data_IF_987885700554
#
_entry.id   IF_987885700554
#
_cell.length_a   1.000
_cell.length_b   1.000
_cell.length_c   1.000
_cell.angle_alpha   90.00
_cell.angle_beta   90.00
_cell.angle_gamma   90.00
#
_symmetry.space_group_name_H-M   'P 1'
#
loop_
_entity.id
_entity.type
_entity.pdbx_description
1 polymer ?
#
# COMPACT_ATOMS: atom_id res chain seq x y z
N UNK A 1 22.90 -75.60 -35.39
CA UNK A 1 21.91 -76.08 -35.59
C UNK A 1 20.73 -74.87 -35.51
N UNK A 2 19.80 -74.18 -36.13
CA UNK A 2 19.23 -73.05 -36.26
C UNK A 2 18.33 -73.24 -34.73
N UNK A 3 18.13 -72.31 -33.93
CA UNK A 3 16.26 -72.13 -33.77
C UNK A 3 16.13 -70.15 -33.25
N UNK A 4 15.51 -69.52 -34.43
CA UNK A 4 15.34 -68.36 -34.41
C UNK A 4 14.16 -68.41 -33.41
N UNK A 5 14.04 -68.12 -32.64
CA UNK A 5 13.08 -67.91 -31.71
C UNK A 5 12.27 -66.57 -31.99
N UNK A 6 11.46 -66.04 -33.02
CA UNK A 6 10.58 -64.94 -33.03
C UNK A 6 9.97 -64.58 -31.65
N UNK A 7 10.37 -63.56 -31.20
CA UNK A 7 9.26 -62.59 -30.65
C UNK A 7 8.49 -61.84 -31.05
N UNK A 8 7.12 -62.42 -31.01
CA UNK A 8 5.70 -61.78 -31.72
C UNK A 8 5.72 -60.06 -31.02
N UNK A 9 5.80 -59.33 -31.90
CA UNK A 9 5.45 -58.29 -31.54
C UNK A 9 4.01 -58.01 -31.28
N UNK A 10 3.50 -57.98 -29.67
CA UNK A 10 2.37 -57.75 -29.90
C UNK A 10 2.13 -56.11 -29.13
N UNK A 11 1.60 -55.78 -30.15
CA UNK A 11 1.42 -54.29 -29.80
C UNK A 11 0.34 -53.61 -30.94
N UNK A 12 -1.10 -54.20 -30.51
CA UNK A 12 -1.87 -53.95 -31.25
C UNK A 12 -2.92 -53.73 -29.97
N UNK A 13 -4.00 -53.04 -29.66
CA UNK A 13 -4.71 -53.04 -28.58
C UNK A 13 -4.93 -51.90 -27.85
N UNK A 14 -4.19 -50.97 -26.80
CA UNK A 14 -4.38 -49.80 -26.60
C UNK A 14 -5.02 -48.87 -27.34
N UNK A 15 -6.26 -49.25 -27.30
CA UNK A 15 -7.34 -48.20 -27.74
C UNK A 15 -7.10 -47.26 -26.21
N UNK A 16 -6.12 -46.14 -26.25
CA UNK A 16 -6.65 -45.01 -25.60
C UNK A 16 -7.46 -44.37 -25.67
N UNK A 17 -8.77 -44.63 -24.98
CA UNK A 17 -9.73 -43.98 -25.28
C UNK A 17 -9.43 -42.52 -24.93
N UNK A 18 -8.92 -41.30 -25.63
CA UNK A 18 -8.65 -40.40 -25.74
C UNK A 18 -10.12 -39.71 -24.76
N UNK A 19 -9.78 -39.47 -23.72
CA UNK A 19 -10.74 -38.52 -22.78
C UNK A 19 -11.39 -37.48 -23.09
N UNK A 20 -12.89 -37.59 -23.54
CA UNK A 20 -13.60 -36.78 -23.96
C UNK A 20 -12.64 -35.22 -23.58
N UNK A 21 -12.69 -34.56 -24.27
CA UNK A 21 -12.06 -32.77 -24.00
C UNK A 21 -12.71 -32.78 -23.15
N UNK A 22 -12.54 -32.51 -21.69
CA UNK A 22 -12.89 -32.14 -20.89
C UNK A 22 -13.65 -30.66 -21.57
N UNK A 23 -15.13 -30.68 -20.76
CA UNK A 23 -16.00 -30.21 -21.26
C UNK A 23 -15.65 -28.38 -21.24
N UNK A 24 -15.45 -27.82 -22.23
CA UNK A 24 -15.06 -26.67 -21.66
C UNK A 24 -16.03 -25.55 -20.85
N UNK A 25 -16.01 -25.15 -19.99
CA UNK A 25 -16.57 -24.09 -19.56
C UNK A 25 -17.29 -23.21 -20.51
N UNK A 26 -18.78 -22.85 -20.54
CA UNK A 26 -19.23 -22.06 -21.55
C UNK A 26 -20.19 -21.22 -20.80
N UNK A 27 -20.42 -21.23 -19.72
CA UNK A 27 -21.10 -20.12 -19.18
C UNK A 27 -20.45 -19.18 -18.61
N UNK A 28 -21.09 -18.05 -18.53
CA UNK A 28 -20.83 -16.86 -17.89
C UNK A 28 -21.37 -17.12 -16.38
N UNK A 29 -20.06 -16.43 -15.56
CA UNK A 29 -20.72 -15.88 -14.53
C UNK A 29 -21.84 -15.51 -13.83
N UNK A 30 -22.30 -16.13 -12.93
CA UNK A 30 -23.51 -16.34 -12.11
C UNK A 30 -23.31 -15.19 -10.74
N UNK A 31 -24.34 -14.41 -10.50
CA UNK A 31 -24.29 -13.56 -8.99
C UNK A 31 -24.96 -14.49 -8.09
N UNK A 32 -24.26 -14.95 -7.35
CA UNK A 32 -24.82 -15.76 -6.10
C UNK A 32 -25.30 -15.03 -4.93
N UNK A 33 -24.79 -13.82 -4.68
CA UNK A 33 -25.32 -12.98 -3.40
C UNK A 33 -24.89 -11.84 -3.69
N UNK A 34 -24.97 -10.71 -2.33
CA UNK A 34 -24.74 -9.54 -2.34
C UNK A 34 -24.61 -8.97 -0.87
N UNK A 35 -24.03 -8.27 -0.30
CA UNK A 35 -23.89 -6.96 0.56
C UNK A 35 -23.35 -6.05 0.87
N UNK A 36 -23.17 -5.43 1.38
CA UNK A 36 -23.16 -3.61 1.76
C UNK A 36 -23.24 -3.06 3.25
N UNK A 37 -21.60 -3.76 3.36
CA UNK A 37 -21.15 -3.95 4.63
C UNK A 37 -20.96 -2.67 5.19
N UNK A 38 -20.96 -1.38 5.13
CA UNK A 38 -20.90 0.00 4.98
C UNK A 38 -21.83 1.22 3.84
N UNK A 39 -21.47 2.42 4.70
CA UNK A 39 -22.40 3.24 3.81
C UNK A 39 -21.24 3.48 2.32
N UNK A 40 -20.33 2.96 1.69
CA UNK A 40 -19.28 3.08 1.15
C UNK A 40 -19.43 1.92 -0.17
N UNK A 41 -19.17 0.89 0.36
CA UNK A 41 -18.80 -0.50 -0.11
C UNK A 41 -20.19 -1.50 -0.33
N UNK A 42 -20.07 -1.78 -1.91
CA UNK A 42 -21.20 -2.99 -2.63
C UNK A 42 -19.84 -4.03 -2.96
N UNK A 43 -20.31 -5.22 -2.61
CA UNK A 43 -19.69 -6.30 -2.62
C UNK A 43 -21.11 -7.56 -3.22
N UNK A 44 -20.11 -7.97 -4.61
CA UNK A 44 -21.33 -9.23 -5.32
C UNK A 44 -20.22 -10.20 -5.29
N UNK A 45 -21.09 -11.24 -4.80
CA UNK A 45 -20.67 -12.21 -5.19
C UNK A 45 -20.71 -13.45 -6.26
N UNK A 46 -20.14 -13.80 -6.72
CA UNK A 46 -20.20 -14.74 -8.37
C UNK A 46 -20.15 -16.27 -7.54
N UNK A 47 -19.87 -17.28 -8.75
CA UNK A 47 -20.05 -18.49 -8.35
C UNK A 47 -18.78 -19.22 -8.87
N UNK A 48 -17.87 -18.63 -9.48
CA UNK A 48 -16.62 -18.84 -10.21
C UNK A 48 -16.05 -17.42 -9.47
N UNK A 49 -14.28 -17.45 -10.30
CA UNK A 49 -13.57 -16.76 -9.91
C UNK A 49 -13.23 -16.06 -11.84
N UNK A 50 -14.00 -14.51 -11.49
CA UNK A 50 -13.53 -13.40 -11.89
C UNK A 50 -12.23 -12.74 -12.77
N UNK A 51 -12.49 -12.22 -13.60
CA UNK A 51 -11.30 -11.60 -14.48
C UNK A 51 -10.81 -10.26 -13.83
N UNK A 52 -9.54 -10.20 -13.23
CA UNK A 52 -8.80 -8.89 -12.53
C UNK A 52 -9.32 -7.89 -13.59
N UNK A 53 -9.35 -8.00 -14.56
CA UNK A 53 -9.04 -7.09 -16.08
C UNK A 53 -10.85 -6.10 -16.17
N UNK A 54 -11.13 -5.34 -15.62
CA UNK A 54 -12.51 -4.58 -15.72
C UNK A 54 -12.11 -3.31 -15.82
N UNK A 55 -13.60 -3.19 -16.73
CA UNK A 55 -13.73 -1.88 -17.69
C UNK A 55 -14.92 -0.93 -16.64
N UNK A 56 -14.10 0.28 -15.68
CA UNK A 56 -14.88 0.55 -14.78
C UNK A 56 -16.18 1.70 -15.55
N UNK A 57 -15.89 2.24 -16.84
CA UNK A 57 -17.20 2.96 -17.74
C UNK A 57 -18.29 2.29 -17.89
N UNK A 58 -18.11 1.02 -17.73
CA UNK A 58 -19.29 -0.26 -18.42
C UNK A 58 -20.23 -0.43 -17.10
N UNK A 59 -19.89 0.20 -15.71
CA UNK A 59 -20.35 0.51 -14.80
C UNK A 59 -21.32 1.36 -14.22
N UNK A 60 -22.31 1.16 -14.09
CA UNK A 60 -22.94 2.65 -13.61
C UNK A 60 -24.28 2.36 -12.18
N UNK A 61 -24.42 2.35 -11.44
CA UNK A 61 -25.13 2.81 -9.77
C UNK A 61 -26.03 4.08 -9.55
N UNK A 62 -27.19 3.94 -9.74
CA UNK A 62 -28.00 4.78 -9.64
C UNK A 62 -29.57 4.57 -8.97
N UNK A 63 -30.23 5.39 -8.11
CA UNK A 63 -31.42 5.37 -7.34
C UNK A 63 -31.93 6.07 -8.14
N UNK A 64 -33.76 6.63 -8.04
CA UNK A 64 -34.81 7.50 -8.25
C UNK A 64 -33.83 8.55 -7.89
N UNK A 65 -32.98 9.44 -6.84
CA UNK A 65 -32.71 10.43 -6.64
C UNK A 65 -31.20 10.54 -6.98
N UNK A 66 -30.20 9.74 -7.10
CA UNK A 66 -29.06 10.33 -7.83
C UNK A 66 -28.40 9.02 -8.10
N UNK A 67 -27.14 9.15 -8.66
CA UNK A 67 -26.15 8.30 -9.00
C UNK A 67 -25.33 8.50 -8.27
N UNK A 68 -24.80 7.42 -8.01
CA UNK A 68 -23.54 7.26 -6.87
C UNK A 68 -22.23 7.12 -8.06
N UNK A 69 -20.88 8.10 -7.56
CA UNK A 69 -19.86 8.05 -8.27
C UNK A 69 -19.16 6.60 -7.95
N UNK A 70 -18.36 5.91 -8.50
CA UNK A 70 -17.80 4.41 -8.41
C UNK A 70 -16.15 5.38 -8.30
N UNK A 71 -15.66 5.27 -6.90
CA UNK A 71 -14.28 5.20 -6.80
C UNK A 71 -13.25 4.82 -6.58
N UNK A 72 -13.36 3.56 -6.49
CA UNK A 72 -12.61 2.47 -7.17
C UNK A 72 -13.77 1.19 -7.23
N UNK A 73 -13.04 0.21 -8.14
CA UNK A 73 -13.70 -0.81 -8.35
C UNK A 73 -12.81 -2.21 -8.56
N UNK A 74 -12.64 -3.54 -8.13
CA UNK A 74 -11.90 -4.59 -8.31
C UNK A 74 -12.23 -5.66 -8.26
N UNK A 75 -11.75 -6.96 -8.69
CA UNK A 75 -12.02 -7.77 -8.57
C UNK A 75 -11.24 -8.98 -7.59
N UNK A 76 -11.49 -9.52 -6.48
CA UNK A 76 -10.80 -10.52 -5.60
C UNK A 76 -11.47 -11.64 -5.84
N UNK A 77 -10.94 -13.01 -6.48
CA UNK A 77 -11.51 -13.71 -6.78
C UNK A 77 -12.68 -14.08 -7.47
N UNK A 78 -13.65 -14.48 -6.58
CA UNK A 78 -15.44 -14.71 -6.81
C UNK A 78 -15.95 -13.35 -6.60
N UNK A 79 -15.43 -12.40 -6.08
CA UNK A 79 -16.40 -10.82 -5.65
C UNK A 79 -15.51 -9.60 -6.74
N UNK A 80 -16.71 -9.21 -6.64
CA UNK A 80 -16.58 -8.11 -7.54
C UNK A 80 -16.52 -6.70 -5.77
N UNK A 81 -15.75 -6.44 -5.99
CA UNK A 81 -16.10 -4.87 -4.67
C UNK A 81 -16.17 -3.59 -5.41
N UNK A 82 -17.22 -3.00 -5.25
CA UNK A 82 -17.24 -1.36 -5.45
C UNK A 82 -17.02 -0.61 -4.41
N UNK A 83 -16.46 0.58 -4.80
CA UNK A 83 -16.60 1.22 -3.81
C UNK A 83 -17.51 2.70 -4.23
N UNK A 84 -17.93 3.32 -3.47
CA UNK A 84 -18.43 4.56 -4.35
C UNK A 84 -18.23 5.42 -3.06
N UNK A 85 -18.98 6.63 -3.23
CA UNK A 85 -19.24 8.08 -2.36
C UNK A 85 -20.52 7.63 -1.65
N UNK A 86 -20.63 8.26 -0.34
CA UNK A 86 -21.48 7.63 0.39
C UNK A 86 -22.98 7.50 0.30
N UNK A 87 -23.34 5.86 0.49
CA UNK A 87 -24.46 5.50 -0.07
C UNK A 87 -25.82 6.13 0.86
N UNK A 88 -27.09 6.41 0.46
CA UNK A 88 -28.32 6.65 1.74
C UNK A 88 -28.83 5.20 1.39
N UNK A 89 -29.89 5.25 3.06
CA UNK A 89 -31.04 4.27 2.77
C UNK A 89 -31.81 3.84 1.83
N UNK A 90 -31.35 3.69 0.51
CA UNK A 90 -32.42 3.94 -0.59
C UNK A 90 -32.06 2.75 -1.34
N UNK A 91 -32.85 2.10 -2.39
CA UNK A 91 -32.93 1.53 -3.33
C UNK A 91 -31.97 1.60 -4.59
N UNK A 92 -30.80 0.79 -4.40
CA UNK A 92 -29.76 1.18 -6.00
C UNK A 92 -30.04 -0.01 -6.93
N UNK A 93 -29.82 0.58 -8.02
CA UNK A 93 -29.55 0.06 -9.42
C UNK A 93 -27.91 0.01 -9.59
N UNK A 94 -27.56 -0.98 -9.87
CA UNK A 94 -26.10 -1.52 -10.52
C UNK A 94 -26.29 -2.11 -11.72
N UNK A 95 -25.88 -1.35 -13.19
CA UNK A 95 -25.95 -2.08 -14.22
C UNK A 95 -24.18 -2.24 -14.61
N UNK A 96 -24.08 -3.27 -14.58
CA UNK A 96 -22.43 -4.13 -15.07
C UNK A 96 -22.01 -4.62 -15.76
N UNK A 97 -20.87 -5.00 -16.38
CA UNK A 97 -20.14 -6.13 -17.53
C UNK A 97 -18.77 -6.33 -16.57
N UNK A 98 -19.25 -8.02 -16.36
CA UNK A 98 -18.16 -8.51 -16.04
C UNK A 98 -18.04 -9.80 -16.80
N UNK A 99 -16.74 -10.25 -16.79
CA UNK A 99 -15.89 -11.88 -17.20
C UNK A 99 -15.20 -12.77 -16.15
N UNK A 100 -15.63 -14.51 -16.21
CA UNK A 100 -14.55 -15.10 -15.91
C UNK A 100 -13.28 -14.81 -16.15
N UNK A 101 -12.23 -16.08 -15.86
CA UNK A 101 -10.74 -16.02 -16.36
C UNK A 101 -11.27 -16.42 -17.82
N UNK A 102 -11.87 -17.41 -18.86
CA UNK A 102 -12.41 -17.81 -19.81
C UNK A 102 -12.76 -16.47 -20.88
N UNK A 103 -12.90 -15.43 -20.36
CA UNK A 103 -13.33 -14.55 -20.86
C UNK A 103 -15.19 -14.46 -21.64
N UNK A 104 -15.69 -15.78 -20.57
CA UNK A 104 -16.93 -15.27 -20.55
C UNK A 104 -18.08 -14.49 -20.09
N UNK A 105 -18.60 -13.30 -20.69
CA UNK A 105 -19.40 -12.30 -20.46
C UNK A 105 -20.69 -12.54 -19.97
N UNK A 106 -20.63 -11.52 -18.72
CA UNK A 106 -21.85 -11.20 -18.24
C UNK A 106 -22.29 -9.89 -17.93
N UNK A 107 -23.47 -9.77 -18.26
CA UNK A 107 -24.08 -8.05 -18.23
C UNK A 107 -25.02 -8.34 -17.53
N UNK A 108 -25.12 -7.82 -16.32
CA UNK A 108 -25.88 -7.73 -15.38
C UNK A 108 -26.74 -6.64 -14.67
N UNK A 109 -27.73 -6.98 -13.84
CA UNK A 109 -28.79 -6.09 -13.56
C UNK A 109 -28.57 -6.38 -11.80
N UNK A 110 -28.45 -5.80 -10.84
CA UNK A 110 -28.64 -5.85 -9.20
C UNK A 110 -29.21 -4.79 -8.67
N UNK A 111 -30.05 -5.20 -8.25
CA UNK A 111 -30.85 -4.08 -6.91
C UNK A 111 -30.39 -4.42 -5.48
N UNK A 112 -29.55 -2.89 -5.28
CA UNK A 112 -29.28 -3.49 -3.86
C UNK A 112 -29.68 -1.99 -2.79
N UNK A 113 -30.07 -2.60 -1.28
CA UNK A 113 -30.40 -1.32 -0.32
C UNK A 113 -28.77 -0.77 0.25
N UNK A 114 -28.65 0.63 0.18
CA UNK A 114 -27.81 1.13 0.69
C UNK A 114 -27.67 0.94 2.45
N UNK A 115 -26.30 1.20 2.73
CA UNK A 115 -26.10 0.65 4.12
C UNK A 115 -26.01 2.06 4.65
N UNK A 116 -26.93 2.83 6.23
CA UNK A 116 -26.39 3.63 6.34
C UNK A 116 -25.26 3.68 7.26
N UNK A 117 -24.65 2.34 7.71
CA UNK A 117 -23.27 2.30 8.71
C UNK A 117 -22.31 2.53 8.47
N UNK A 118 -21.46 3.89 8.88
CA UNK A 118 -19.88 3.91 8.99
C UNK A 118 -19.09 3.13 8.35
N UNK A 119 -18.38 3.56 7.69
CA UNK A 119 -17.24 2.47 7.75
C UNK A 119 -16.72 2.70 9.14
N UNK A 120 -16.04 2.00 9.85
CA UNK A 120 -14.98 1.94 10.93
C UNK A 120 -14.04 1.37 10.78
N UNK A 121 -13.41 0.74 10.09
CA UNK A 121 -12.26 -0.04 9.40
C UNK A 121 -11.39 1.01 9.37
N UNK A 122 -10.13 0.88 10.23
CA UNK A 122 -9.19 1.59 10.17
C UNK A 122 -7.87 1.07 8.85
N UNK A 123 -7.51 1.70 7.61
CA UNK A 123 -6.13 1.01 7.27
C UNK A 123 -4.75 1.19 8.29
N UNK A 124 -4.33 -0.25 7.84
CA UNK A 124 -3.15 -0.60 8.36
C UNK A 124 -1.99 -0.67 7.02
N UNK A 125 -0.65 -0.63 7.12
CA UNK A 125 0.45 -1.15 6.49
C UNK A 125 0.31 -2.68 6.82
N UNK A 126 0.26 -3.30 5.37
CA UNK A 126 0.23 -4.95 4.98
C UNK A 126 1.83 -5.36 5.02
N UNK A 127 2.29 -4.58 4.26
CA UNK A 127 3.62 -5.16 3.76
C UNK A 127 4.65 -3.69 2.86
N UNK A 128 5.81 -3.48 3.42
CA UNK A 128 6.10 -3.00 2.56
C UNK A 128 7.61 -3.74 2.39
N UNK A 129 8.28 -3.76 0.54
CA UNK A 129 9.56 -4.60 0.06
C UNK A 129 10.29 -3.15 -0.34
N UNK A 130 10.99 -3.54 -0.10
CA UNK A 130 12.34 -2.13 -0.62
C UNK A 130 13.38 -3.02 -1.48
N UNK A 131 13.46 -2.94 -2.58
CA UNK A 131 14.72 -2.86 -3.95
C UNK A 131 15.22 -2.44 -4.56
N UNK A 132 16.11 -2.25 -5.37
CA UNK A 132 16.95 -1.34 -6.24
C UNK A 132 16.28 -0.79 -7.40
N UNK A 133 15.17 -1.09 -7.37
CA UNK A 133 14.04 -0.08 -8.24
C UNK A 133 13.51 1.13 -8.10
N UNK A 134 12.96 0.54 -6.52
CA UNK A 134 11.56 0.86 -5.72
C UNK A 134 11.26 0.28 -4.41
N UNK A 135 10.17 1.14 -4.11
CA UNK A 135 9.79 0.70 -2.64
C UNK A 135 7.98 0.32 -3.00
N UNK A 136 7.63 -0.81 -2.69
CA UNK A 136 6.84 -1.52 -2.69
C UNK A 136 5.72 -1.31 -1.08
N UNK A 137 4.52 -0.81 -1.32
CA UNK A 137 3.68 -1.03 -0.26
C UNK A 137 1.71 -1.40 -0.51
N UNK A 138 1.96 -2.11 0.35
CA UNK A 138 0.11 -3.06 0.92
C UNK A 138 -0.46 -2.32 2.09
N UNK A 139 -1.48 -2.20 1.62
CA UNK A 139 -2.23 -1.88 2.38
C UNK A 139 -3.65 -2.56 2.84
N UNK A 140 -4.04 -2.45 3.80
CA UNK A 140 -5.69 -3.33 4.06
C UNK A 140 -6.72 -2.94 3.46
N UNK A 141 -6.91 -1.72 3.01
CA UNK A 141 -8.27 -1.06 2.57
C UNK A 141 -7.34 -0.24 1.61
N UNK A 142 -8.59 -0.07 0.24
CA UNK A 142 -8.20 1.02 -0.50
C UNK A 142 -8.15 2.83 -0.05
N UNK A 143 -6.92 2.85 -0.67
CA UNK A 143 -6.64 4.62 0.13
C UNK A 143 -7.01 5.71 -1.12
N UNK A 144 -7.37 6.83 -0.35
CA UNK A 144 -7.36 8.05 -0.86
C UNK A 144 -6.16 8.65 -1.65
N UNK A 145 -5.76 8.96 -3.45
CA UNK A 145 -4.19 8.58 -3.12
C UNK A 145 -3.73 10.24 -3.94
N UNK A 146 -4.50 11.03 -3.45
CA UNK A 146 -4.33 12.52 -2.95
C UNK A 146 -2.80 12.87 -1.83
N UNK A 147 -3.27 11.89 -0.62
CA UNK A 147 -2.75 12.53 0.65
C UNK A 147 -1.92 11.77 0.86
N UNK A 148 -0.90 11.43 0.12
CA UNK A 148 0.25 10.29 0.62
C UNK A 148 1.34 11.13 0.65
N UNK A 149 2.03 11.44 1.73
CA UNK A 149 2.89 12.06 2.35
C UNK A 149 4.56 11.17 3.15
N UNK A 150 5.18 11.25 2.43
CA UNK A 150 6.00 10.45 2.65
C UNK A 150 7.84 10.94 2.45
N UNK A 151 8.81 10.38 3.24
CA UNK A 151 10.28 11.20 3.03
C UNK A 151 10.72 9.76 2.52
N UNK A 152 11.66 9.79 1.44
CA UNK A 152 12.82 9.04 0.93
C UNK A 152 14.26 9.57 0.75
N UNK A 153 14.91 9.11 1.18
CA UNK A 153 16.56 9.36 0.72
C UNK A 153 17.05 9.04 -0.17
N UNK A 154 16.13 8.49 -1.02
CA UNK A 154 16.02 7.94 -2.51
C UNK A 154 15.78 8.73 -3.38
N UNK A 155 15.72 9.28 -4.40
CA UNK A 155 14.69 10.55 -5.25
C UNK A 155 13.56 9.75 -6.06
N UNK A 156 12.59 9.67 -5.43
CA UNK A 156 11.02 8.82 -6.11
C UNK A 156 11.02 9.80 -7.21
N UNK A 157 11.13 9.03 -8.67
CA UNK A 157 10.46 9.14 -9.98
C UNK A 157 9.12 9.32 -10.63
N UNK A 158 8.63 8.18 -10.12
CA UNK A 158 7.16 7.91 -10.24
C UNK A 158 6.42 6.97 -9.22
N UNK A 159 5.34 7.64 -8.83
CA UNK A 159 4.28 7.51 -7.66
C UNK A 159 3.09 6.28 -8.12
N UNK A 160 2.50 5.16 -8.39
CA UNK A 160 2.15 4.52 -9.27
C UNK A 160 1.35 3.82 -8.43
N UNK A 161 -0.26 4.20 -7.97
CA UNK A 161 -1.33 3.40 -7.46
C UNK A 161 -1.95 2.33 -8.59
N UNK A 162 -1.98 0.84 -7.97
CA UNK A 162 -2.54 -0.14 -8.94
C UNK A 162 -4.14 0.43 -8.83
N UNK A 163 -4.81 -0.37 -9.65
CA UNK A 163 -6.62 0.23 -9.33
C UNK A 163 -7.74 0.08 -8.66
N UNK A 164 -7.02 -1.34 -7.49
CA UNK A 164 -7.57 -1.66 -6.64
C UNK A 164 -7.17 -0.18 -5.00
N UNK A 165 -6.26 0.34 -4.95
CA UNK A 165 -6.03 1.54 -4.62
C UNK A 165 -5.34 0.41 -3.01
N UNK A 166 -4.90 -0.24 -3.40
CA UNK A 166 -4.64 -1.21 -2.19
C UNK A 166 -3.04 -1.27 -1.94
N UNK A 167 -2.47 -1.09 -3.22
CA UNK A 167 -0.89 -0.99 -3.77
C UNK A 167 -0.11 0.02 -3.93
N UNK A 168 0.89 0.15 -4.00
CA UNK A 168 1.37 1.80 -4.18
C UNK A 168 2.90 0.90 -4.95
N UNK A 169 3.23 1.78 -5.57
CA UNK A 169 4.55 1.44 -6.32
C UNK A 169 5.11 2.89 -6.18
N UNK A 170 6.15 3.11 -5.19
CA UNK A 170 7.53 4.45 -5.67
C UNK A 170 8.47 3.95 -6.95
N UNK A 171 8.89 4.69 -7.79
CA UNK A 171 9.76 3.76 -8.83
C UNK A 171 11.03 5.06 -8.19
N UNK A 172 12.53 4.34 -8.12
CA UNK A 172 13.50 5.18 -7.91
C UNK A 172 13.66 5.97 -9.51
N UNK A 173 14.50 7.17 -9.13
CA UNK A 173 14.87 7.79 -10.22
C UNK A 173 16.22 7.08 -10.25
N UNK A 174 16.71 7.17 -9.89
CA UNK A 174 18.14 5.74 -10.23
C UNK A 174 18.66 5.26 -8.54
N UNK A 175 18.99 3.71 -9.50
CA UNK A 175 19.08 3.42 -8.00
C UNK A 175 19.87 3.85 -7.02
N UNK A 176 19.86 3.09 -5.58
CA UNK A 176 20.36 3.27 -4.73
C UNK A 176 20.93 2.99 -4.40
N UNK A 177 22.72 3.37 -4.38
CA UNK A 177 24.01 2.84 -4.60
C UNK A 177 24.22 2.01 -3.29
N UNK A 178 23.76 2.87 -2.19
CA UNK A 178 24.35 1.96 -0.81
C UNK A 178 23.07 1.67 0.43
N UNK A 179 22.67 2.53 -0.02
CA UNK A 179 21.26 2.24 1.24
C UNK A 179 19.79 3.16 0.59
N UNK A 180 18.62 2.77 1.08
CA UNK A 180 17.36 3.57 1.31
C UNK A 180 16.69 3.52 2.54
N UNK A 181 16.41 4.70 3.04
CA UNK A 181 15.77 4.92 4.06
C UNK A 181 14.42 5.82 3.75
N UNK A 182 13.40 5.55 4.53
CA UNK A 182 11.87 5.97 3.94
C UNK A 182 11.03 5.87 4.99
N UNK A 183 10.31 7.05 5.10
CA UNK A 183 9.04 7.15 6.27
C UNK A 183 7.82 7.17 5.44
N UNK A 184 6.63 6.59 5.58
CA UNK A 184 5.19 7.00 5.66
C UNK A 184 4.66 7.49 6.87
N UNK A 185 3.86 8.54 6.61
CA UNK A 185 3.34 9.37 7.70
C UNK A 185 1.55 8.69 8.19
N UNK A 186 1.38 8.99 9.06
CA UNK A 186 0.17 8.47 9.07
C UNK A 186 -1.17 8.96 8.77
N UNK A 187 -1.09 10.19 7.71
CA UNK A 187 -1.64 11.23 6.90
C UNK A 187 -2.73 10.53 6.08
N UNK A 188 -2.64 9.44 5.74
CA UNK A 188 -2.86 8.42 4.31
C UNK A 188 -4.54 8.09 5.33
N UNK A 189 -5.66 8.22 4.17
CA UNK A 189 -7.14 8.23 4.67
C UNK A 189 -7.67 6.75 3.91
N UNK A 190 -8.41 5.85 4.33
CA UNK A 190 -9.25 5.51 3.09
C UNK A 190 -9.97 6.15 2.51
N UNK A 191 -10.86 5.39 1.83
CA UNK A 191 -11.79 6.18 0.89
C UNK A 191 -13.12 6.01 1.27
N UNK A 192 -13.53 5.98 2.85
CA UNK A 192 -14.33 5.67 3.84
C UNK A 192 -14.08 6.78 4.83
N UNK A 193 -12.56 7.67 5.13
CA UNK A 193 -11.90 8.83 5.65
C UNK A 193 -11.48 8.12 7.13
N UNK A 194 -11.11 6.90 7.11
CA UNK A 194 -10.35 6.96 8.43
C UNK A 194 -8.77 6.65 7.78
N UNK A 195 -8.20 7.17 9.01
CA UNK A 195 -6.66 7.65 9.03
C UNK A 195 -6.30 6.29 9.03
N UNK A 196 -4.78 6.25 8.21
CA UNK A 196 -3.93 4.88 8.48
C UNK A 196 -3.74 4.93 10.15
N UNK A 197 -3.62 3.69 10.92
CA UNK A 197 -3.36 3.10 12.26
C UNK A 197 -1.86 3.87 12.95
N UNK A 198 -1.03 3.95 12.20
CA UNK A 198 0.58 4.29 12.45
C UNK A 198 1.19 4.67 11.03
N UNK A 199 2.23 5.34 11.12
CA UNK A 199 3.35 5.37 10.11
C UNK A 199 4.30 4.48 10.27
N UNK A 200 4.70 4.03 9.66
CA UNK A 200 6.11 3.04 9.06
C UNK A 200 7.38 4.03 8.80
N UNK A 201 8.50 3.15 9.15
CA UNK A 201 9.59 3.26 9.02
C UNK A 201 10.40 2.32 8.25
N UNK A 202 11.78 2.59 7.46
CA UNK A 202 12.05 1.38 6.58
C UNK A 202 13.62 1.73 6.36
N UNK A 203 14.52 0.77 6.51
CA UNK A 203 15.84 1.42 6.76
C UNK A 203 16.60 0.19 5.57
N UNK A 204 17.07 -0.14 4.25
CA UNK A 204 17.80 -0.93 3.73
C UNK A 204 19.09 -1.26 3.07
N UNK A 205 19.86 -1.84 3.23
CA UNK A 205 21.41 -1.57 3.08
C UNK A 205 21.48 -2.20 1.56
N UNK A 206 22.02 -1.62 0.45
CA UNK A 206 22.21 -2.65 -0.73
C UNK A 206 23.73 -2.87 -1.09
N UNK A 207 24.77 -1.93 -0.21
CA UNK A 207 25.93 -2.27 -0.12
C UNK A 207 26.33 -2.32 1.04
N UNK A 208 26.97 -4.10 1.74
CA UNK A 208 27.19 -4.65 2.64
C UNK A 208 28.77 -4.65 2.92
N UNK A 209 29.50 -3.54 2.04
CA UNK A 209 30.98 -2.67 2.25
C UNK A 209 30.45 -1.60 3.37
N UNK A 210 29.58 -0.96 3.15
CA UNK A 210 29.68 0.06 4.04
C UNK A 210 28.94 -0.02 5.53
N UNK A 211 29.78 0.54 6.17
CA UNK A 211 30.03 0.03 8.04
C UNK A 211 28.72 1.38 8.20
N UNK A 212 28.03 0.75 8.87
CA UNK A 212 26.61 1.71 9.72
C UNK A 212 27.04 2.01 11.31
N UNK A 213 26.37 2.88 11.69
CA UNK A 213 26.58 3.29 13.05
C UNK A 213 25.24 2.77 13.33
N UNK A 214 24.81 2.34 14.47
CA UNK A 214 23.45 1.94 14.89
C UNK A 214 23.39 3.41 16.11
N UNK A 215 22.45 4.31 15.70
CA UNK A 215 21.72 4.80 16.87
C UNK A 215 20.20 4.66 17.26
N UNK A 216 20.24 5.05 18.05
CA UNK A 216 18.72 4.84 19.87
C UNK A 216 18.50 6.33 20.32
N UNK A 217 17.49 6.11 20.74
CA UNK A 217 17.50 7.52 21.07
C UNK A 217 15.77 7.74 22.03
N UNK A 218 15.72 8.74 22.60
CA UNK A 218 14.02 9.09 22.95
C UNK A 218 13.81 10.82 22.30
N UNK A 219 13.01 10.59 22.05
CA UNK A 219 12.26 12.24 22.01
C UNK A 219 11.46 12.65 22.89
N UNK A 220 11.51 13.53 23.65
CA UNK A 220 10.72 14.10 24.76
C UNK A 220 9.96 15.74 24.03
N UNK A 221 8.64 15.53 24.47
CA UNK A 221 8.09 16.23 24.38
C UNK A 221 7.77 17.30 25.96
N UNK A 222 8.55 18.24 26.42
CA UNK A 222 8.42 18.72 27.79
C UNK A 222 8.92 17.53 28.69
N UNK A 223 8.13 17.26 29.80
CA UNK A 223 8.59 16.29 30.33
C UNK A 223 8.19 14.73 29.94
N UNK A 224 7.20 14.31 28.69
CA UNK A 224 6.53 13.41 28.31
C UNK A 224 7.17 12.86 26.87
N UNK A 225 7.38 11.32 26.62
CA UNK A 225 7.25 11.06 25.69
C UNK A 225 6.84 11.72 23.82
N UNK A 226 7.34 11.93 23.23
CA UNK A 226 6.65 12.31 21.90
C UNK A 226 6.80 11.55 20.59
N UNK A 227 5.33 10.83 20.37
CA UNK A 227 4.68 10.46 19.20
C UNK A 227 4.71 10.82 18.29
N UNK A 228 5.36 9.92 17.13
CA UNK A 228 5.36 10.45 16.06
C UNK A 228 6.59 11.33 15.40
N UNK A 229 7.53 11.27 16.06
CA UNK A 229 8.32 12.61 15.63
C UNK A 229 9.09 12.35 14.54
N UNK A 230 9.45 12.99 13.54
CA UNK A 230 10.04 12.62 12.73
C UNK A 230 11.67 12.70 12.75
N UNK A 231 12.69 11.96 12.82
CA UNK A 231 14.04 12.73 12.82
C UNK A 231 14.76 12.39 11.35
N UNK A 232 15.35 13.42 10.92
CA UNK A 232 16.39 13.40 9.58
C UNK A 232 17.39 14.29 10.43
N UNK A 233 18.71 13.27 9.04
CA UNK A 233 20.03 13.12 9.65
C UNK A 233 20.65 13.18 8.38
N UNK A 234 21.11 14.58 8.29
CA UNK A 234 21.77 14.80 6.85
C UNK A 234 23.53 14.73 7.26
N UNK A 235 23.54 13.61 6.84
CA UNK A 235 25.24 13.71 6.78
C UNK A 235 25.90 15.19 5.74
N UNK A 236 26.78 16.02 6.29
CA UNK A 236 27.64 16.91 5.92
C UNK A 236 28.61 16.65 5.20
N UNK A 237 29.16 15.17 4.88
CA UNK A 237 30.50 14.56 3.83
C UNK A 237 29.97 14.21 2.78
N UNK A 238 28.99 14.05 2.85
CA UNK A 238 28.19 13.46 1.16
C UNK A 238 26.68 13.86 0.86
N UNK A 239 26.11 15.00 1.97
CA UNK A 239 24.87 15.24 1.86
C UNK A 239 23.70 14.01 1.89
N UNK A 240 24.35 12.76 2.27
CA UNK A 240 23.27 11.40 2.33
C UNK A 240 22.19 11.56 3.30
N UNK A 241 20.96 11.77 3.52
CA UNK A 241 20.07 11.58 3.93
C UNK A 241 20.04 10.01 4.80
N UNK A 242 19.49 9.70 5.93
CA UNK A 242 18.59 9.17 6.78
C UNK A 242 17.45 9.52 7.51
N UNK A 243 16.59 8.78 7.74
CA UNK A 243 15.07 8.96 7.85
C UNK A 243 14.89 8.16 9.11
N UNK A 244 14.32 8.08 10.27
CA UNK A 244 13.59 7.80 11.34
C UNK A 244 12.98 8.11 11.91
N UNK A 245 11.53 7.78 12.61
CA UNK A 245 10.00 7.57 13.18
C UNK A 245 10.44 7.35 14.44
N UNK A 246 10.30 8.22 15.78
CA UNK A 246 9.81 7.88 16.85
C UNK A 246 8.61 7.22 17.57
N UNK A 247 8.55 6.18 17.74
CA UNK A 247 7.19 5.80 18.36
C UNK A 247 6.84 5.63 19.40
N UNK A 248 6.42 6.24 20.11
CA UNK A 248 6.39 6.42 21.66
C UNK A 248 7.42 7.03 21.84
N UNK A 249 7.89 8.17 21.20
CA UNK A 249 8.92 8.56 21.42
C UNK A 249 10.61 7.60 21.84
N UNK A 250 10.50 6.41 21.16
CA UNK A 250 11.62 5.62 21.14
C UNK A 250 11.95 5.52 19.41
N UNK A 251 13.69 5.99 19.40
CA UNK A 251 14.00 5.75 17.89
C UNK A 251 14.63 4.90 17.48
N UNK A 252 15.13 4.16 16.93
CA UNK A 252 16.45 3.45 15.93
C UNK A 252 16.63 3.55 14.86
N UNK A 253 18.09 3.84 14.34
CA UNK A 253 17.94 3.99 13.03
C UNK A 253 19.55 3.72 12.87
N UNK A 254 20.31 3.58 11.57
CA UNK A 254 21.13 3.51 11.22
C UNK A 254 21.96 4.99 10.86
N UNK A 255 23.23 5.16 10.46
CA UNK A 255 23.63 6.01 9.84
C UNK A 255 25.01 5.93 9.18
N UNK A 256 25.75 6.63 8.11
CA UNK A 256 27.34 6.04 8.32
C UNK A 256 27.78 6.91 9.29
N UNK A 257 29.76 6.48 9.38
CA UNK A 257 29.72 7.84 10.13
C UNK A 257 30.41 9.14 9.68
N UNK A 258 30.46 10.44 10.11
CA UNK A 258 30.59 11.49 10.03
C UNK A 258 29.58 12.49 10.64
N UNK A 259 29.81 13.74 10.20
CA UNK A 259 29.67 14.51 10.73
C UNK A 259 27.82 15.11 10.03
N UNK A 260 26.83 15.43 11.02
CA UNK A 260 25.53 15.11 10.69
C UNK A 260 25.01 16.74 11.29
N UNK A 261 23.88 17.05 10.63
CA UNK A 261 22.78 18.21 11.32
C UNK A 261 21.70 16.73 11.27
N UNK A 262 21.64 17.29 12.61
CA UNK A 262 19.96 16.35 13.32
C UNK A 262 18.90 17.11 13.42
N UNK A 263 18.25 16.70 12.54
CA UNK A 263 16.53 17.74 12.81
C UNK A 263 15.46 17.00 13.68
N UNK A 264 14.73 16.78 14.58
CA UNK A 264 13.60 16.28 14.75
C UNK A 264 12.72 17.34 14.63
N UNK A 265 11.70 16.99 14.40
CA UNK A 265 10.12 17.30 13.57
C UNK A 265 8.92 16.56 14.73
N UNK A 266 8.08 17.50 15.57
CA UNK A 266 6.45 16.63 15.80
C UNK A 266 5.67 17.74 14.49
N UNK A 267 4.70 17.17 14.66
CA UNK A 267 3.78 17.73 13.87
C UNK A 267 2.07 17.14 14.20
N UNK A 268 1.78 18.05 15.29
CA UNK A 268 0.65 17.48 16.19
C UNK A 268 -1.07 17.00 15.21
N UNK A 269 -1.19 18.00 14.23
CA UNK A 269 -2.58 18.18 13.90
C UNK A 269 -2.44 17.57 12.47
N UNK A 270 -1.31 17.00 11.97
CA UNK A 270 -1.07 16.48 10.99
C UNK A 270 -1.19 17.41 9.56
N UNK A 271 -0.65 18.99 9.92
CA UNK A 271 -1.09 20.29 9.03
C UNK A 271 0.23 19.89 8.02
N UNK A 272 1.11 19.37 7.92
CA UNK A 272 2.49 19.26 7.75
C UNK A 272 3.29 20.52 7.78
N UNK A 273 2.74 21.30 9.34
CA UNK A 273 3.65 22.14 9.50
C UNK A 273 3.76 22.08 11.12
N UNK A 274 5.39 21.44 10.80
CA UNK A 274 5.91 21.11 12.40
C UNK A 274 5.48 22.01 13.81
N UNK A 275 4.85 22.03 14.40
CA UNK A 275 4.49 22.40 16.05
C UNK A 275 5.92 22.47 16.84
N UNK A 276 6.48 21.45 16.40
CA UNK A 276 7.77 21.54 17.59
C UNK A 276 9.25 21.35 16.46
N UNK A 277 10.25 21.31 16.85
CA UNK A 277 11.44 21.02 16.66
C UNK A 277 12.24 20.83 17.29
N UNK A 278 13.91 20.49 16.85
CA UNK A 278 15.03 20.34 17.46
C UNK A 278 16.02 20.12 16.44
N UNK A 279 16.91 20.81 16.36
CA UNK A 279 18.18 20.92 15.45
C UNK A 279 19.55 20.85 16.33
N UNK A 280 20.43 20.04 15.68
CA UNK A 280 21.60 20.41 16.39
C UNK A 280 22.62 19.78 15.18
N UNK A 281 24.07 20.49 15.62
CA UNK A 281 25.55 19.62 14.63
C UNK A 281 25.67 19.03 15.76
N UNK A 282 26.44 17.22 15.52
CA UNK A 282 27.13 16.13 15.69
C UNK A 282 27.76 15.23 15.18
N UNK A 283 28.66 14.97 15.53
CA UNK A 283 29.69 14.12 15.05
C UNK A 283 29.47 12.64 15.22
N UNK A 284 29.40 11.51 15.06
CA UNK A 284 29.13 10.09 15.38
C UNK A 284 30.06 9.05 14.54
N UNK A 285 30.92 8.85 15.73
CA UNK A 285 31.71 7.83 15.16
C UNK A 285 31.59 6.22 15.57
N UNK A 286 30.82 5.83 16.64
CA UNK A 286 30.18 4.97 16.91
C UNK A 286 28.82 4.53 17.01
N UNK A 287 28.58 3.73 17.63
CA UNK A 287 26.76 3.40 18.20
C UNK A 287 27.02 4.24 19.24
N UNK A 288 25.44 4.88 19.33
CA UNK A 288 25.05 6.13 20.39
C UNK A 288 23.67 5.79 20.67
N UNK A 289 23.82 6.35 22.07
CA UNK A 289 22.19 6.56 22.62
C UNK A 289 22.17 8.35 22.43
N UNK A 290 20.80 8.91 21.81
CA UNK A 290 20.49 10.30 21.85
C UNK A 290 19.31 10.69 22.35
N UNK A 291 19.04 11.76 23.25
CA UNK A 291 18.00 12.31 24.06
C UNK A 291 17.94 13.94 23.37
N UNK A 292 16.17 13.69 22.95
CA UNK A 292 16.19 14.81 21.95
C UNK A 292 14.97 15.71 22.69
N UNK A 293 15.23 16.39 23.35
CA UNK A 293 14.39 17.39 23.52
C UNK A 293 13.03 18.88 22.61
N UNK A 294 12.90 18.61 22.12
CA UNK A 294 11.35 19.47 21.05
C UNK A 294 10.81 20.35 21.89
N UNK A 295 11.15 21.38 21.14
CA UNK A 295 10.79 23.15 21.28
C UNK A 295 9.63 23.57 20.18
N UNK A 296 8.89 23.98 20.51
CA UNK A 296 7.85 24.68 19.99
C UNK A 296 8.35 25.63 18.69
N UNK A 297 7.80 25.78 17.85
CA UNK A 297 8.02 26.35 16.54
C UNK A 297 7.18 28.14 16.65
N UNK A 298 8.10 28.64 16.56
CA UNK A 298 7.08 30.16 16.17
C UNK A 298 6.98 30.48 14.92
N UNK A 299 7.34 30.08 14.10
CA UNK A 299 7.16 30.27 12.69
C UNK A 299 7.19 28.84 11.64
N UNK A 300 6.33 27.86 11.67
CA UNK A 300 6.19 26.72 11.35
C UNK A 300 5.76 26.93 9.79
N UNK A 301 7.01 26.39 9.30
CA UNK A 301 7.55 25.82 7.78
C UNK A 301 6.65 24.74 7.09
N UNK A 302 6.53 24.33 6.50
CA UNK A 302 6.11 23.25 5.50
C UNK A 302 6.89 22.03 5.34
N UNK A 303 6.75 20.84 6.08
CA UNK A 303 7.60 19.60 6.42
C UNK A 303 8.93 19.65 5.59
N UNK A 304 8.30 20.01 4.21
CA UNK A 304 9.62 19.29 3.00
C UNK A 304 10.61 20.60 3.27
N UNK A 305 10.06 21.58 3.23
CA UNK A 305 11.45 23.22 3.83
C UNK A 305 12.64 22.55 5.00
N UNK A 306 12.09 21.67 5.69
CA UNK A 306 13.42 21.09 6.35
C UNK A 306 14.09 20.55 5.75
N UNK A 307 14.29 19.22 4.56
CA UNK A 307 14.99 18.72 4.09
C UNK A 307 16.30 19.88 3.37
N UNK A 308 15.76 20.76 3.11
CA UNK A 308 17.26 21.69 2.44
C UNK A 308 17.93 22.39 3.03
#
# INVERSE_FOLDING_TARGET
>A
MKKISFITLLLIFSCARKLPPPNPDIFPPEIVDYFVPNNYTLKIKFNENLSPQINKEKFIIFSSKETLKILSLFVEKEFLTIITNPQKPLTYLIKGEISDLNNHILRFKLRFKGNPLPDTIKPFIQNIIINKEGISISFSEPLVTTDLYFFSSAIIAETIWQEDKKNLLLKFKEEPKEFSSFIILPTLKDLGGNRLTAGEERFQIFDTAIKFINLTGKVFLKESLSDNSILIFKNKNDNSLSFSLAKKGIFKTKVKKGKYQLVALLDTDLDFCPDFYYQEEQEWQTDTTIFINLLPVKEPKKLDEYLH
#
